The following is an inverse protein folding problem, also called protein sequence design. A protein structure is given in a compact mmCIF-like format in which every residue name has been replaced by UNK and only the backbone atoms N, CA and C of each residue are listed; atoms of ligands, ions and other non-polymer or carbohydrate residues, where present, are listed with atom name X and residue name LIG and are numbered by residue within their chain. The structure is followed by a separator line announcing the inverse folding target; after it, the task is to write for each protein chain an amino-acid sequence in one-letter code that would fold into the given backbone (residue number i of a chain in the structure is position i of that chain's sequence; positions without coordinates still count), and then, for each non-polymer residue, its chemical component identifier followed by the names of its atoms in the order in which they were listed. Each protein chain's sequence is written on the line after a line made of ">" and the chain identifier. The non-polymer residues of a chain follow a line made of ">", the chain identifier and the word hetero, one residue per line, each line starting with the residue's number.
data_IF_902355035933
#
_entry.id   IF_902355035933
#
_cell.length_a   1.000
_cell.length_b   1.000
_cell.length_c   1.000
_cell.angle_alpha   90.00
_cell.angle_beta   90.00
_cell.angle_gamma   90.00
#
_symmetry.space_group_name_H-M   'P 1'
#
loop_
_entity.id
_entity.type
_entity.pdbx_description
1 polymer ?
#
# COMPACT_ATOMS: atom_id res chain seq x y z
N UNK A 1 -0.30 9.05 31.38
CA UNK A 1 -0.71 8.87 29.90
C UNK A 1 0.53 8.64 29.33
N UNK A 2 1.02 7.63 28.67
CA UNK A 2 2.06 7.58 27.87
C UNK A 2 2.12 8.49 26.78
N UNK A 3 3.03 9.73 26.47
CA UNK A 3 2.56 10.75 25.20
C UNK A 3 2.67 10.14 23.84
N UNK A 4 1.79 10.51 23.20
CA UNK A 4 1.27 9.51 22.20
C UNK A 4 2.06 10.54 21.15
N UNK A 5 2.40 9.34 19.82
CA UNK A 5 3.44 10.13 18.91
C UNK A 5 2.70 10.74 18.05
N UNK A 6 3.48 11.88 17.50
CA UNK A 6 2.58 12.16 16.15
C UNK A 6 3.75 12.11 14.31
N UNK A 7 2.92 12.05 13.23
CA UNK A 7 3.60 11.66 12.23
C UNK A 7 2.64 12.78 11.31
N UNK A 8 2.95 13.37 10.24
CA UNK A 8 2.54 13.99 9.23
C UNK A 8 1.88 12.52 8.53
N UNK A 9 0.73 12.13 7.88
CA UNK A 9 0.08 11.21 7.54
C UNK A 9 -0.15 11.69 6.02
N UNK A 10 0.33 12.44 5.42
CA UNK A 10 0.05 12.67 4.05
C UNK A 10 1.07 12.74 3.23
N UNK A 11 0.85 12.73 1.43
CA UNK A 11 2.01 13.07 0.97
C UNK A 11 2.17 14.21 0.13
N UNK A 12 2.73 14.64 -0.71
CA UNK A 12 3.15 15.51 -1.38
C UNK A 12 2.86 15.50 -3.00
N UNK A 13 3.13 17.00 -3.46
CA UNK A 13 3.03 16.99 -5.18
C UNK A 13 4.36 16.20 -5.57
N UNK A 14 5.47 15.69 -5.02
CA UNK A 14 6.47 14.93 -5.21
C UNK A 14 6.20 13.39 -5.02
N UNK A 15 5.55 12.99 -4.51
CA UNK A 15 5.13 11.54 -3.58
C UNK A 15 3.76 11.15 -4.48
N UNK A 16 3.51 11.36 -5.14
CA UNK A 16 1.77 10.88 -5.86
C UNK A 16 1.77 9.18 -5.65
N UNK A 17 0.51 8.90 -5.00
CA UNK A 17 0.07 7.84 -5.53
C UNK A 17 -0.66 7.52 -6.91
N UNK A 18 -0.17 6.81 -7.63
CA UNK A 18 -0.39 6.78 -9.59
C UNK A 18 -1.07 5.54 -9.23
N UNK A 19 -2.28 5.62 -10.21
CA UNK A 19 -3.01 4.01 -10.52
C UNK A 19 -2.54 3.79 -12.10
N UNK A 20 -2.06 2.38 -12.11
CA UNK A 20 -2.19 1.82 -13.38
C UNK A 20 -2.94 0.95 -13.97
N UNK A 21 -4.19 1.26 -15.09
CA UNK A 21 -4.61 0.55 -15.88
C UNK A 21 -3.88 -0.46 -16.45
N UNK A 22 -3.30 -1.45 -16.05
CA UNK A 22 -2.79 -2.83 -16.58
C UNK A 22 -3.44 -3.04 -18.31
N UNK A 23 -4.94 -2.92 -18.02
CA UNK A 23 -5.44 -3.53 -19.20
C UNK A 23 -5.31 -2.61 -20.31
N UNK A 24 -5.37 -1.13 -20.06
CA UNK A 24 -5.18 0.03 -20.94
C UNK A 24 -3.81 0.57 -21.51
N UNK A 25 -2.61 -0.09 -20.00
CA UNK A 25 -0.78 0.40 -20.41
C UNK A 25 -1.18 2.09 -20.21
N UNK A 26 -2.28 2.93 -19.30
CA UNK A 26 -2.27 4.08 -19.01
C UNK A 26 -1.92 3.99 -17.48
N UNK A 27 -0.76 4.83 -17.39
CA UNK A 27 -0.38 5.25 -15.81
C UNK A 27 -0.89 6.92 -15.62
N UNK A 28 -1.75 7.00 -14.36
CA UNK A 28 -2.22 8.44 -14.00
C UNK A 28 -1.87 8.42 -12.43
N UNK A 29 -2.16 9.53 -11.91
CA UNK A 29 -2.51 9.95 -10.26
C UNK A 29 -3.93 9.21 -10.12
N UNK A 30 -3.81 8.83 -9.16
CA UNK A 30 -4.91 8.34 -8.61
C UNK A 30 -6.38 9.71 -8.77
N UNK A 31 -7.18 9.89 -9.17
CA UNK A 31 -8.54 10.08 -9.04
C UNK A 31 -9.58 9.91 -8.52
N UNK A 32 -10.78 11.04 -8.80
CA UNK A 32 -12.15 10.60 -8.09
C UNK A 32 -12.29 10.97 -6.37
N UNK A 33 -13.48 11.56 -5.59
CA UNK A 33 -13.59 11.58 -4.43
C UNK A 33 -13.98 10.52 -3.99
N UNK A 34 -13.15 10.41 -2.94
CA UNK A 34 -13.35 8.74 -1.99
C UNK A 34 -13.41 7.49 -3.01
N UNK A 35 -12.57 7.76 -3.65
CA UNK A 35 -12.41 6.49 -4.91
C UNK A 35 -11.51 5.64 -4.17
N UNK A 36 -10.49 6.02 -3.39
CA UNK A 36 -9.79 5.27 -2.49
C UNK A 36 -9.66 5.31 -1.23
N UNK A 37 -8.83 4.28 -0.51
CA UNK A 37 -8.96 4.10 0.78
C UNK A 37 -7.58 3.98 0.77
N UNK A 38 -6.88 4.64 1.85
CA UNK A 38 -5.36 4.56 2.32
C UNK A 38 -5.31 4.85 3.54
N UNK A 39 -4.47 3.44 3.79
CA UNK A 39 -4.06 2.98 5.38
C UNK A 39 -2.92 3.18 5.84
N UNK A 40 -2.87 3.81 7.07
CA UNK A 40 -1.76 3.57 7.38
C UNK A 40 -1.71 2.20 8.90
N UNK A 41 -0.56 1.58 8.21
CA UNK A 41 -0.38 0.47 8.70
C UNK A 41 1.14 0.46 9.58
N UNK A 42 1.22 0.28 10.74
CA UNK A 42 2.45 0.56 11.95
C UNK A 42 2.49 -0.31 12.56
N UNK A 43 3.73 -1.03 12.96
CA UNK A 43 4.40 -1.80 14.03
C UNK A 43 5.32 -1.51 14.68
N UNK A 44 6.01 -2.01 15.60
CA UNK A 44 7.73 -1.80 16.19
C UNK A 44 8.76 -1.69 14.95
N UNK A 45 9.75 -1.10 15.14
CA UNK A 45 10.70 -1.30 14.74
C UNK A 45 10.83 -2.50 14.30
N UNK A 46 11.36 -2.94 12.87
CA UNK A 46 11.70 -4.35 12.21
C UNK A 46 10.51 -5.40 12.01
N UNK A 47 8.99 -4.73 12.21
CA UNK A 47 7.91 -5.33 12.12
C UNK A 47 7.47 -5.90 10.48
N UNK A 48 7.29 -7.34 10.29
CA UNK A 48 7.16 -7.58 8.97
C UNK A 48 6.01 -7.01 8.02
N UNK A 49 5.91 -6.64 7.22
CA UNK A 49 4.68 -6.01 6.52
C UNK A 49 3.09 -6.63 6.86
N UNK A 50 3.20 -8.09 6.40
CA UNK A 50 2.32 -8.62 6.74
C UNK A 50 1.87 -8.58 8.29
N UNK A 51 2.68 -8.32 9.02
CA UNK A 51 2.07 -8.36 10.63
C UNK A 51 1.72 -7.02 11.03
N UNK A 52 1.65 -5.40 10.21
CA UNK A 52 1.92 -4.12 10.90
C UNK A 52 0.10 -4.24 11.09
N UNK A 53 -0.30 -3.20 12.22
CA UNK A 53 -1.90 -2.91 12.17
C UNK A 53 -2.55 -1.93 11.57
N UNK A 54 -3.17 -1.83 11.19
CA UNK A 54 -3.94 -0.65 10.91
C UNK A 54 -4.24 0.20 11.86
N UNK A 55 -3.95 1.31 11.71
CA UNK A 55 -3.98 2.71 12.90
C UNK A 55 -4.83 3.96 12.38
N UNK A 56 -4.75 4.35 11.30
CA UNK A 56 -5.25 4.92 10.33
C UNK A 56 -5.75 5.02 8.99
N UNK A 57 -6.77 5.67 8.83
CA UNK A 57 -7.94 5.59 7.37
C UNK A 57 -7.79 6.86 6.85
N UNK A 58 -7.73 7.13 5.52
CA UNK A 58 -7.80 8.40 4.97
C UNK A 58 -8.40 8.21 3.43
N UNK A 59 -8.72 9.02 2.80
CA UNK A 59 -9.84 8.79 1.43
C UNK A 59 -8.57 10.38 0.48
N UNK A 60 -8.83 9.66 -1.01
CA UNK A 60 -8.04 10.52 -1.79
C UNK A 60 -8.88 11.73 -2.11
N UNK A 61 -7.70 12.69 -2.28
CA UNK A 61 -8.37 14.55 -2.66
C UNK A 61 -8.32 14.52 -3.61
N UNK A 62 -9.61 15.34 -3.90
CA UNK A 62 -10.22 15.55 -5.36
C UNK A 62 -9.19 16.36 -5.74
N UNK A 63 -9.80 16.58 -7.30
CA UNK A 63 -9.41 17.28 -7.69
C UNK A 63 -9.25 19.03 -7.53
N UNK A 64 -8.52 19.91 -7.67
CA UNK A 64 -6.92 19.83 -8.62
C UNK A 64 -6.32 19.35 -7.96
N UNK A 65 -6.05 18.40 -6.89
CA UNK A 65 -5.08 17.56 -5.99
C UNK A 65 -5.01 15.97 -6.27
N UNK A 66 -4.77 15.70 -7.86
CA UNK A 66 -5.12 14.30 -8.00
C UNK A 66 -3.54 13.88 -7.50
N UNK A 67 -3.73 12.46 -7.30
CA UNK A 67 -2.55 11.26 -6.85
C UNK A 67 -2.38 11.93 -5.57
N UNK A 68 -3.12 12.57 -4.89
CA UNK A 68 -2.87 12.97 -3.02
C UNK A 68 -3.71 12.90 -2.44
N UNK A 69 -3.33 12.88 -0.95
CA UNK A 69 -4.53 12.46 0.08
C UNK A 69 -3.99 12.84 1.56
N UNK A 70 -4.58 13.12 2.41
CA UNK A 70 -4.05 13.73 3.22
C UNK A 70 -5.06 13.07 4.72
N UNK A 71 -4.36 12.50 5.81
CA UNK A 71 -5.15 11.71 6.89
C UNK A 71 -4.74 12.52 8.12
N UNK A 72 -3.90 13.87 7.83
CA UNK A 72 -3.51 14.54 9.38
C UNK A 72 -2.45 14.97 9.28
N UNK A 73 -1.84 16.08 9.39
CA UNK A 73 -0.75 16.80 10.01
C UNK A 73 -0.86 17.73 11.15
N UNK A 74 -0.49 17.09 12.26
CA UNK A 74 0.05 16.06 12.59
C UNK A 74 -1.10 15.06 12.78
N UNK A 75 -0.96 13.81 12.45
CA UNK A 75 -1.36 12.67 12.91
C UNK A 75 -1.23 12.20 14.09
N UNK A 76 -2.32 11.70 15.30
CA UNK A 76 -1.92 10.96 15.87
C UNK A 76 -1.70 9.64 16.37
N UNK A 77 -0.73 8.77 16.67
CA UNK A 77 -0.50 7.45 16.60
C UNK A 77 -0.76 6.83 18.11
N UNK A 78 -2.09 6.31 18.02
CA UNK A 78 -2.57 5.17 19.06
C UNK A 78 -1.16 4.11 19.24
N UNK A 79 -1.09 3.83 20.55
CA UNK A 79 -0.09 3.08 21.36
C UNK A 79 1.00 3.55 20.68
N UNK A 80 1.50 3.98 20.40
CA UNK A 80 2.83 4.38 19.40
C UNK A 80 3.55 6.00 20.65
N UNK A 81 4.10 5.66 21.42
CA UNK A 81 4.95 6.61 22.13
C UNK A 81 5.97 7.97 21.42
N UNK A 82 5.58 9.17 21.61
CA UNK A 82 7.07 9.79 20.71
C UNK A 82 8.26 9.46 21.07
N UNK A 83 9.26 9.57 20.43
CA UNK A 83 10.62 8.76 20.38
C UNK A 83 11.12 7.49 20.13
N UNK A 84 9.88 6.39 20.08
CA UNK A 84 9.86 5.30 19.74
C UNK A 84 9.99 4.96 18.36
N UNK A 85 11.18 4.61 17.48
CA UNK A 85 10.98 4.18 16.37
C UNK A 85 9.79 3.21 16.11
N UNK A 86 9.47 3.29 15.16
CA UNK A 86 8.94 2.28 14.60
C UNK A 86 8.69 2.18 13.33
N UNK A 87 7.84 0.54 12.50
CA UNK A 87 8.17 0.65 10.83
C UNK A 87 6.66 0.91 10.86
N UNK A 88 6.56 1.15 9.60
CA UNK A 88 5.45 1.67 9.01
C UNK A 88 5.15 0.82 6.81
N UNK A 89 3.77 0.75 6.85
CA UNK A 89 3.72 0.62 5.72
C UNK A 89 2.36 2.11 5.09
N UNK A 90 2.17 2.18 3.63
CA UNK A 90 1.35 2.81 3.36
C UNK A 90 0.62 1.80 2.02
N UNK A 91 -0.85 1.59 2.51
CA UNK A 91 -1.45 0.62 1.74
C UNK A 91 -2.81 1.68 1.24
N UNK A 92 -3.35 1.10 -0.26
CA UNK A 92 -3.86 2.25 -1.09
C UNK A 92 -5.18 1.23 -1.87
N UNK A 93 -6.52 0.98 -2.00
CA UNK A 93 -6.95 0.49 -2.22
C UNK A 93 -8.64 1.08 -2.94
N UNK A 94 -9.22 0.32 -4.04
CA UNK A 94 -10.41 0.95 -4.36
C UNK A 94 -11.69 0.60 -3.19
N UNK A 95 -12.04 1.87 -3.13
CA UNK A 95 -12.87 2.01 -1.70
C UNK A 95 -14.29 0.76 -1.80
N UNK A 96 -14.72 0.74 -3.10
CA UNK A 96 -15.34 -0.62 -3.39
C UNK A 96 -15.08 -1.91 -3.34
N UNK A 97 -14.08 -2.01 -3.13
CA UNK A 97 -13.28 -3.32 -2.71
C UNK A 97 -13.46 -3.74 -1.28
N UNK A 98 -13.56 -2.66 -0.57
CA UNK A 98 -13.78 -3.17 1.11
C UNK A 98 -13.54 -2.08 1.93
N UNK A 99 -13.90 -2.27 3.12
CA UNK A 99 -13.65 -1.29 4.06
C UNK A 99 -12.40 -1.44 5.02
N UNK A 100 -11.80 -3.07 4.47
CA UNK A 100 -10.56 -2.71 4.94
C UNK A 100 -9.59 -3.43 3.87
N UNK A 101 -8.32 -3.38 4.29
CA UNK A 101 -7.21 -4.08 2.99
C UNK A 101 -7.31 -5.59 3.14
N UNK A 102 -7.72 -5.87 3.77
CA UNK A 102 -7.82 -7.38 3.72
C UNK A 102 -9.23 -8.08 3.63
N UNK A 103 -10.09 -7.36 3.44
CA UNK A 103 -11.11 -7.26 2.41
C UNK A 103 -11.07 -7.20 1.00
N UNK A 104 -10.46 -6.06 0.71
CA UNK A 104 -9.88 -5.80 -0.21
C UNK A 104 -9.35 -6.46 -1.65
N UNK A 105 -8.09 -7.15 -0.54
CA UNK A 105 -7.38 -8.79 -0.98
C UNK A 105 -8.17 -9.35 -1.93
N UNK A 106 -9.68 -9.88 -0.82
CA UNK A 106 -10.39 -11.30 -0.87
C UNK A 106 -11.44 -10.70 -2.15
N UNK A 107 -11.93 -9.29 -2.55
CA UNK A 107 -12.71 -8.77 -3.30
C UNK A 107 -11.89 -8.87 -4.72
N UNK A 108 -11.04 -8.56 -4.74
CA UNK A 108 -10.31 -8.78 -6.18
C UNK A 108 -10.13 -10.20 -6.52
N UNK A 109 -10.12 -10.72 -5.91
CA UNK A 109 -9.93 -12.44 -6.37
C UNK A 109 -11.13 -12.99 -6.77
N UNK A 110 -12.32 -12.84 -5.84
CA UNK A 110 -13.66 -12.89 -6.59
C UNK A 110 -14.06 -12.53 -7.52
N UNK A 111 -13.68 -11.51 -8.57
CA UNK A 111 -14.55 -11.12 -9.36
C UNK A 111 -13.30 -11.59 -10.73
N UNK A 112 -12.06 -12.07 -10.48
CA UNK A 112 -12.11 -12.90 -11.64
C UNK A 112 -11.61 -11.80 -13.40
N UNK A 113 -12.11 -11.04 -12.73
CA UNK A 113 -11.82 -9.52 -13.70
C UNK A 113 -11.07 -8.59 -13.48
N UNK A 114 -10.04 -8.72 -13.14
CA UNK A 114 -9.31 -7.51 -12.28
C UNK A 114 -9.78 -6.31 -11.73
N UNK A 115 -10.59 -6.27 -11.33
CA UNK A 115 -11.94 -4.75 -11.47
C UNK A 115 -11.58 -4.00 -10.41
N UNK A 116 -10.37 -4.32 -9.01
CA UNK A 116 -9.63 -2.87 -8.17
C UNK A 116 -8.54 -3.12 -8.14
N UNK A 117 -8.02 -2.08 -8.22
CA UNK A 117 -7.00 -1.28 -7.82
C UNK A 117 -6.30 -1.27 -6.45
N UNK A 118 -5.12 -2.27 -6.31
CA UNK A 118 -4.75 -2.05 -4.99
C UNK A 118 -3.26 -1.43 -5.11
N UNK A 119 -2.69 -1.47 -4.04
CA UNK A 119 -1.38 -1.18 -3.72
C UNK A 119 -0.76 -1.50 -2.37
N UNK A 120 0.65 -1.38 -2.26
CA UNK A 120 1.68 -0.90 -0.85
C UNK A 120 3.01 -0.79 -1.16
N UNK A 121 2.97 0.52 -0.32
CA UNK A 121 4.58 1.39 -0.54
C UNK A 121 5.25 0.27 0.21
N UNK A 122 6.60 0.67 -0.35
CA UNK A 122 7.65 0.19 0.41
C UNK A 122 8.02 0.22 2.05
N UNK A 123 8.48 -0.68 2.72
CA UNK A 123 8.54 -0.21 4.44
C UNK A 123 9.07 1.10 4.37
N UNK A 124 8.59 1.69 5.02
CA UNK A 124 8.96 2.44 5.60
C UNK A 124 9.69 2.59 7.48
N UNK A 125 10.39 3.36 7.41
CA UNK A 125 11.33 4.00 9.18
C UNK A 125 10.95 5.38 9.74
N UNK A 126 9.99 5.60 10.68
CA UNK A 126 10.08 7.24 11.41
C UNK A 126 9.75 7.42 12.85
N UNK A 127 11.01 7.73 13.22
CA UNK A 127 10.63 7.79 15.30
C UNK A 127 9.70 9.36 15.32
N UNK A 128 8.18 8.78 15.87
CA UNK A 128 7.20 9.74 16.28
C UNK A 128 7.60 10.66 17.35
N UNK A 129 7.18 12.17 16.82
CA UNK A 129 7.40 13.80 17.50
C UNK A 129 6.26 13.02 18.90
N UNK A 130 6.66 14.43 20.06
CA UNK A 130 5.58 14.74 20.71
C UNK A 130 4.28 15.61 20.12
N UNK A 131 4.54 16.02 19.16
CA UNK A 131 3.71 17.21 18.45
C UNK A 131 3.82 18.80 19.03
N UNK A 132 4.65 18.68 19.41
CA UNK A 132 5.53 20.38 19.97
C UNK A 132 6.77 20.35 19.04
N UNK A 133 7.57 19.39 18.60
CA UNK A 133 8.76 19.11 18.13
C UNK A 133 7.96 19.35 16.42
N UNK A 134 9.57 19.65 15.46
CA UNK A 134 8.61 19.10 13.89
C UNK A 134 8.22 18.02 13.89
N UNK A 135 6.67 17.57 13.75
CA UNK A 135 6.24 16.34 12.97
C UNK A 135 6.54 15.51 11.77
N UNK A 136 7.43 14.63 12.02
CA UNK A 136 8.66 13.61 11.10
C UNK A 136 6.89 13.54 9.24
N UNK A 137 7.80 13.91 8.42
CA UNK A 137 6.79 13.28 7.37
C UNK A 137 7.09 11.28 7.10
N UNK A 138 6.27 10.74 6.39
CA UNK A 138 6.18 9.40 6.45
C UNK A 138 6.36 9.58 4.65
N UNK A 139 6.14 10.75 3.72
CA UNK A 139 6.23 10.94 2.24
C UNK A 139 7.78 11.80 2.27
N UNK A 140 8.35 11.43 1.19
CA UNK A 140 9.39 12.23 0.93
C UNK A 140 11.01 11.49 0.27
N UNK A 141 11.59 12.49 0.20
CA UNK A 141 13.49 11.54 -0.61
C UNK A 141 13.71 11.23 1.00
N UNK A 142 13.98 11.25 2.14
CA UNK A 142 14.87 11.29 3.19
C UNK A 142 14.92 9.75 3.28
N UNK A 143 15.75 9.01 4.26
CA UNK A 143 16.05 7.68 4.07
C UNK A 143 14.78 7.15 5.51
N UNK A 144 14.16 6.19 5.04
CA UNK A 144 12.96 5.67 6.29
C UNK A 144 11.66 6.47 4.93
N UNK A 145 11.59 7.11 4.26
CA UNK A 145 10.31 7.78 3.71
C UNK A 145 10.14 7.05 2.34
N UNK A 146 8.70 7.30 1.95
CA UNK A 146 8.49 6.50 1.11
C UNK A 146 8.01 7.74 -0.17
N UNK A 147 8.68 7.08 -1.58
CA UNK A 147 8.70 8.64 -2.95
C UNK A 147 7.26 7.92 -3.65
N UNK A 148 6.21 7.62 -2.51
CA UNK A 148 5.04 7.28 -3.50
C UNK A 148 4.95 5.99 -4.26
N UNK A 149 4.08 5.39 -4.68
CA UNK A 149 3.87 4.14 -5.17
C UNK A 149 2.25 4.00 -6.15
N UNK A 150 2.45 2.92 -7.17
CA UNK A 150 1.57 2.96 -7.84
C UNK A 150 0.80 1.86 -7.57
N UNK A 151 -0.88 2.06 -7.41
CA UNK A 151 -1.97 0.85 -7.21
C UNK A 151 -1.87 0.32 -8.87
N UNK A 152 -1.94 -0.69 -8.76
CA UNK A 152 -2.07 -1.86 -9.68
C UNK A 152 -2.90 -3.04 -9.69
N UNK A 153 -4.41 -3.05 -10.62
CA UNK A 153 -5.11 -4.12 -11.09
C UNK A 153 -3.57 -5.62 -10.36
N UNK A 154 -4.24 -6.51 -9.66
CA UNK A 154 -3.28 -7.66 -9.62
C UNK A 154 -3.83 -8.60 -10.98
N UNK A 155 -2.81 -8.97 -11.60
CA UNK A 155 -2.89 -9.54 -13.20
C UNK A 155 -3.03 -10.92 -12.35
N UNK A 156 -4.08 -11.80 -12.27
CA UNK A 156 -3.04 -13.59 -12.10
C UNK A 156 -2.39 -13.94 -12.76
N UNK A 157 -1.38 -13.78 -12.16
CA UNK A 157 -0.45 -14.81 -13.39
C UNK A 157 -0.89 -15.80 -14.56
N UNK A 158 -1.06 -15.75 -15.34
CA UNK A 158 -1.22 -16.76 -16.57
C UNK A 158 -0.47 -17.73 -16.49
N UNK A 159 0.75 -17.18 -16.24
CA UNK A 159 1.86 -18.11 -16.11
C UNK A 159 2.46 -19.38 -14.98
N UNK A 160 1.72 -18.87 -14.13
CA UNK A 160 2.34 -20.16 -13.17
C UNK A 160 1.72 -21.83 -13.03
N UNK A 161 0.07 -21.30 -13.77
CA UNK A 161 -0.45 -22.36 -14.05
C UNK A 161 -0.16 -23.28 -15.32
N UNK A 162 0.38 -22.08 -16.51
CA UNK A 162 1.38 -22.70 -17.41
C UNK A 162 2.13 -23.01 -17.85
N UNK A 163 3.08 -22.53 -16.57
CA UNK A 163 4.57 -23.23 -16.77
C UNK A 163 4.32 -24.16 -16.12
N UNK A 164 3.48 -24.17 -15.00
CA UNK A 164 3.58 -25.41 -14.38
C UNK A 164 3.05 -26.65 -14.98
N UNK A 165 1.67 -26.72 -15.81
CA UNK A 165 1.31 -27.35 -17.04
C UNK A 165 2.50 -27.97 -18.06
N UNK A 166 3.39 -26.62 -18.50
CA UNK A 166 4.73 -27.06 -19.05
C UNK A 166 5.79 -27.85 -18.56
N UNK A 167 5.88 -27.58 -17.00
CA UNK A 167 6.83 -28.64 -16.50
C UNK A 167 6.26 -30.18 -16.15
N UNK A 168 5.33 -30.58 -16.03
CA UNK A 168 4.48 -31.85 -16.25
C UNK A 168 4.58 -32.09 -17.58
N UNK A 169 4.35 -31.51 -18.49
CA UNK A 169 4.29 -32.16 -19.88
C UNK A 169 5.87 -32.35 -20.02
N UNK A 170 6.95 -31.59 -19.92
CA UNK A 170 8.06 -31.84 -19.93
C UNK A 170 8.50 -33.00 -19.16
N UNK A 171 8.62 -32.90 -17.98
CA UNK A 171 9.17 -34.56 -17.34
C UNK A 171 8.50 -35.15 -17.80
N UNK A 172 6.58 -35.74 -17.80
CA UNK A 172 6.57 -36.51 -18.74
C UNK A 172 6.63 -37.48 -20.24
N UNK A 173 7.09 -36.41 -20.66
CA UNK A 173 7.92 -36.90 -22.43
C UNK A 173 9.65 -37.08 -22.05
N UNK A 174 10.71 -36.38 -21.13
CA UNK A 174 11.23 -37.51 -20.30
C UNK A 174 11.23 -38.77 -20.04
N UNK A 175 10.21 -39.45 -19.20
CA UNK A 175 9.96 -40.15 -18.62
C UNK A 175 9.75 -41.18 -19.80
N UNK A 176 9.03 -41.18 -20.73
CA UNK A 176 8.92 -42.02 -22.04
C UNK A 176 9.83 -41.75 -22.96
N UNK A 177 10.78 -41.86 -22.83
CA UNK A 177 12.27 -41.28 -23.92
C UNK A 177 12.97 -42.67 -23.29
N UNK A 178 12.99 -43.03 -22.26
CA UNK A 178 14.15 -43.65 -21.32
C UNK A 178 13.43 -45.26 -21.09
N UNK A 179 12.55 -45.62 -21.43
CA UNK A 179 11.70 -47.28 -21.41
C UNK A 179 11.36 -47.05 -22.58
#
# INVERSE_FOLDING_TARGET
>A
TFGQGFVNFANTPTTLILTNDTAFGTSGPMEGFNAYRIGLYVGPLGTPGSSLTLIGLATNSPAPFRGRFNGGTPYSLPGYAAGTPITFQIRAWDSSAGPTWESALVGADAFNNGGFMRGASALGFVTPTDGLSVVPDLFGTAAGQVQGFTLAIPIPEPSTWALSALAVLAVYFRIKRCG
#
